data_IF_509318015888
#
_entry.id   IF_509318015888
#
_cell.length_a   1.000
_cell.length_b   1.000
_cell.length_c   1.000
_cell.angle_alpha   90.00
_cell.angle_beta   90.00
_cell.angle_gamma   90.00
#
_symmetry.space_group_name_H-M   'P 1'
#
loop_
_entity.id
_entity.type
_entity.pdbx_description
1 polymer ?
#
# COMPACT_ATOMS: atom_id res chain seq x y z
N UNK A 1 9.31 4.10 17.22
CA UNK A 1 8.39 5.40 16.77
C UNK A 1 6.77 5.15 16.74
N UNK A 2 6.24 6.05 16.93
CA UNK A 2 4.96 5.86 16.73
C UNK A 2 3.52 7.22 16.44
N UNK A 3 3.21 7.21 15.40
CA UNK A 3 2.17 8.02 14.56
C UNK A 3 0.97 7.42 14.48
N UNK A 4 -0.10 8.37 14.45
CA UNK A 4 -1.39 8.26 14.43
C UNK A 4 -1.97 9.31 13.76
N UNK A 5 -2.73 8.76 12.31
CA UNK A 5 -3.23 9.52 11.67
C UNK A 5 -2.33 10.94 10.63
N UNK A 6 -0.96 10.16 10.22
CA UNK A 6 -0.10 10.70 10.12
C UNK A 6 0.14 10.03 8.71
N UNK A 7 -0.51 9.44 7.79
CA UNK A 7 -0.28 8.32 6.62
C UNK A 7 0.53 9.24 5.78
N UNK A 8 0.18 10.59 5.13
CA UNK A 8 0.20 11.46 4.38
C UNK A 8 1.77 12.06 4.69
N UNK A 9 2.40 12.09 5.89
CA UNK A 9 3.59 12.15 6.17
C UNK A 9 4.73 11.52 5.73
N UNK A 10 4.51 10.27 4.75
CA UNK A 10 5.31 9.00 4.10
C UNK A 10 5.15 9.26 2.88
N UNK A 11 5.79 8.78 2.15
CA UNK A 11 5.78 8.27 0.95
C UNK A 11 6.79 6.74 0.71
N UNK A 12 5.82 6.03 0.36
CA UNK A 12 6.28 4.56 -0.35
C UNK A 12 6.46 4.26 -1.86
N UNK A 13 6.86 5.29 -2.61
CA UNK A 13 7.86 5.35 -3.28
C UNK A 13 8.75 4.16 -3.47
N UNK A 14 9.01 3.45 -4.36
CA UNK A 14 9.94 2.87 -4.36
C UNK A 14 9.79 1.59 -2.54
N UNK A 15 8.63 1.85 -2.30
CA UNK A 15 9.07 0.76 -0.69
C UNK A 15 8.18 -0.54 -0.97
N UNK A 16 8.78 -1.64 -0.79
CA UNK A 16 7.76 -2.76 -1.00
C UNK A 16 6.59 -3.80 0.03
N UNK A 17 6.33 -4.46 -0.19
CA UNK A 17 5.78 -5.32 0.81
C UNK A 17 6.11 -6.13 1.57
N UNK A 18 6.24 -6.11 2.94
CA UNK A 18 7.17 -6.83 3.55
C UNK A 18 6.19 -8.27 4.00
N UNK A 19 5.37 -7.94 4.26
CA UNK A 19 3.94 -8.77 5.08
C UNK A 19 2.88 -8.09 5.00
N UNK A 20 1.45 -8.58 4.27
CA UNK A 20 0.22 -8.36 5.13
C UNK A 20 -0.52 -9.18 6.03
N UNK A 21 -1.24 -8.71 6.76
CA UNK A 21 -1.91 -9.63 7.85
C UNK A 21 -3.02 -8.83 7.95
N UNK A 22 -4.16 -10.01 7.52
CA UNK A 22 -5.58 -9.61 7.07
C UNK A 22 -6.54 -10.07 8.37
N UNK A 23 -6.60 -10.63 9.74
CA UNK A 23 -6.82 -11.68 10.21
C UNK A 23 -7.69 -11.17 11.42
N UNK A 24 -9.12 -11.75 12.08
CA UNK A 24 -9.53 -11.64 12.74
C UNK A 24 -10.10 -10.18 13.39
N UNK A 25 -10.67 -9.36 11.96
CA UNK A 25 -11.09 -8.13 11.79
C UNK A 25 -9.45 -7.39 12.76
N UNK A 26 -8.01 -7.71 12.32
CA UNK A 26 -6.99 -6.68 12.08
C UNK A 26 -6.57 -6.71 10.57
N UNK A 27 -6.09 -5.84 10.19
CA UNK A 27 -5.49 -5.51 9.30
C UNK A 27 -4.21 -4.59 9.22
N UNK A 28 -3.15 -4.86 8.64
CA UNK A 28 -1.52 -4.39 8.77
C UNK A 28 -1.16 -5.12 7.95
N UNK A 29 -0.24 -3.95 7.31
CA UNK A 29 0.95 -4.05 6.36
C UNK A 29 2.09 -3.46 6.44
N UNK A 30 3.50 -4.45 6.49
CA UNK A 30 4.53 -4.28 6.66
C UNK A 30 5.11 -3.88 6.03
N UNK A 31 5.87 -2.63 5.65
CA UNK A 31 6.63 -2.27 4.65
C UNK A 31 7.89 -2.01 4.79
N UNK A 32 8.70 -1.95 3.55
CA UNK A 32 10.18 -1.62 3.94
C UNK A 32 10.52 -0.85 3.28
N UNK A 33 11.68 0.14 2.99
CA UNK A 33 12.66 1.22 2.17
C UNK A 33 10.87 2.73 1.94
N UNK A 34 10.32 2.69 3.25
CA UNK A 34 9.93 4.14 3.38
C UNK A 34 10.37 4.93 3.50
N UNK A 35 9.63 6.44 2.26
CA UNK A 35 10.77 7.67 3.35
C UNK A 35 9.81 7.92 4.06
N UNK A 36 10.49 8.55 4.89
CA UNK A 36 9.77 9.52 6.14
C UNK A 36 9.64 10.62 5.52
N UNK A 37 8.68 11.65 5.73
CA UNK A 37 8.90 13.30 5.61
C UNK A 37 9.36 14.37 6.52
N UNK A 38 9.77 14.96 5.85
CA UNK A 38 10.35 16.19 7.18
C UNK A 38 9.01 16.52 7.98
N UNK A 39 7.68 16.59 7.54
CA UNK A 39 6.25 16.87 8.11
C UNK A 39 6.16 15.83 9.19
N UNK A 40 7.13 15.12 9.18
CA UNK A 40 6.05 13.50 10.22
C UNK A 40 6.70 13.97 11.46
N UNK A 41 5.72 13.95 12.66
CA UNK A 41 5.75 14.31 14.02
C UNK A 41 6.90 13.43 14.61
N UNK A 42 7.67 12.43 14.73
CA UNK A 42 8.48 11.63 14.88
C UNK A 42 10.23 11.85 14.22
N UNK A 43 9.77 12.85 13.40
CA UNK A 43 10.75 13.51 11.98
C UNK A 43 12.04 14.56 12.56
N UNK A 44 12.74 14.73 13.14
CA UNK A 44 12.96 15.89 13.84
C UNK A 44 14.42 16.39 12.87
N UNK A 45 14.44 15.90 12.04
CA UNK A 45 15.75 16.33 10.87
C UNK A 45 14.78 17.46 10.25
N UNK A 46 15.13 17.91 9.27
CA UNK A 46 14.32 18.82 8.12
C UNK A 46 14.49 18.19 6.67
N UNK A 47 15.46 16.85 6.63
CA UNK A 47 16.19 15.96 5.29
C UNK A 47 14.54 14.89 5.80
N UNK A 48 14.56 14.43 4.31
CA UNK A 48 13.76 12.85 3.84
C UNK A 48 14.99 11.58 4.87
N UNK A 49 14.11 11.25 5.66
CA UNK A 49 14.68 9.90 6.25
C UNK A 49 14.32 8.70 5.72
N UNK A 50 14.49 7.67 5.89
CA UNK A 50 14.09 5.93 5.49
C UNK A 50 13.52 5.37 7.01
N UNK A 51 12.77 4.53 6.60
CA UNK A 51 12.23 2.96 7.85
C UNK A 51 11.89 1.91 6.55
N UNK A 52 12.93 1.22 7.65
CA UNK A 52 12.07 -0.39 7.42
C UNK A 52 11.63 -1.03 8.29
N UNK A 53 10.80 -1.59 7.73
CA UNK A 53 10.31 -2.34 8.97
C UNK A 53 9.16 -1.47 9.46
N UNK A 54 8.72 -0.63 8.79
CA UNK A 54 7.13 0.39 8.77
C UNK A 54 6.00 -0.44 8.95
N UNK A 55 5.36 -0.52 10.15
CA UNK A 55 3.95 -1.44 10.23
C UNK A 55 2.91 -0.11 10.37
N UNK A 56 1.96 -0.91 9.30
CA UNK A 56 0.97 0.45 8.80
C UNK A 56 -0.57 -0.91 9.25
N UNK A 57 -0.69 -0.26 10.22
CA UNK A 57 -2.29 -0.71 11.40
C UNK A 57 -3.33 0.33 10.19
N UNK A 58 -4.51 -0.30 10.40
CA UNK A 58 -5.64 0.19 10.22
C UNK A 58 -6.87 -0.32 10.97
N UNK A 59 -7.47 0.79 11.95
CA UNK A 59 -8.38 0.89 13.20
C UNK A 59 -9.54 0.19 12.33
N UNK A 60 -10.22 -0.54 12.95
CA UNK A 60 -11.94 -1.22 12.72
C UNK A 60 -11.82 -1.66 10.71
N UNK A 61 -10.94 -2.19 10.51
CA UNK A 61 -10.47 -2.26 9.19
C UNK A 61 -11.84 -3.47 8.91
N UNK A 62 -12.25 -2.73 7.14
CA UNK A 62 -12.77 -3.81 6.66
C UNK A 62 -12.32 -3.64 5.00
N UNK A 63 -11.62 -4.63 4.58
CA UNK A 63 -11.50 -4.83 3.16
C UNK A 63 -12.92 -4.63 1.83
N UNK A 64 -12.68 -3.84 1.39
CA UNK A 64 -14.00 -3.61 0.34
C UNK A 64 -13.61 -3.73 -0.52
N UNK A 65 -12.45 -4.14 -1.30
CA UNK A 65 -11.72 -4.68 -2.17
C UNK A 65 -10.45 -5.22 -2.62
N UNK A 66 -10.26 -5.83 -3.44
CA UNK A 66 -9.26 -6.18 -4.11
C UNK A 66 -9.38 -6.55 -5.40
N UNK A 67 -8.47 -6.04 -6.38
CA UNK A 67 -8.90 -5.93 -7.69
C UNK A 67 -7.50 -5.68 -8.44
N UNK A 68 -7.46 -6.89 -8.78
CA UNK A 68 -6.19 -6.58 -10.62
C UNK A 68 -6.79 -6.04 -11.69
N UNK A 69 -6.22 -4.95 -11.41
CA UNK A 69 -6.46 -4.06 -13.03
C UNK A 69 -6.37 -4.40 -14.57
N UNK A 70 -7.31 -4.07 -14.98
CA UNK A 70 -7.41 -4.69 -16.41
C UNK A 70 -6.85 -3.48 -17.23
N UNK A 71 -5.65 -3.76 -18.45
CA UNK A 71 -5.24 -3.12 -19.31
C UNK A 71 -5.54 -3.00 -20.70
N UNK A 72 -5.23 -1.96 -21.18
CA UNK A 72 -5.49 -1.98 -22.55
C UNK A 72 -4.49 -1.89 -23.26
N UNK A 73 -4.09 -2.45 -24.78
CA UNK A 73 -3.03 -2.54 -25.85
C UNK A 73 -3.67 -1.75 -27.32
N UNK A 74 -2.51 -0.76 -27.43
CA UNK A 74 -2.97 0.13 -28.41
C UNK A 74 -2.02 -0.24 -29.68
N UNK A 75 -2.27 0.11 -31.08
CA UNK A 75 -1.43 -0.43 -32.09
C UNK A 75 -0.52 1.11 -31.69
N UNK A 76 0.51 0.85 -32.79
CA UNK A 76 1.04 2.29 -33.28
C UNK A 76 0.38 3.16 -34.25
N UNK A 77 -0.49 3.00 -34.08
CA UNK A 77 -1.82 4.19 -34.72
C UNK A 77 -2.81 4.73 -33.79
N UNK A 78 -2.56 3.88 -32.36
CA UNK A 78 -3.45 4.53 -31.45
C UNK A 78 -4.77 3.69 -31.54
N UNK A 79 -4.60 2.67 -32.08
CA UNK A 79 -6.27 1.61 -32.47
C UNK A 79 -6.18 0.69 -31.24
N UNK A 80 -6.99 0.36 -30.63
CA UNK A 80 -7.63 -0.58 -29.25
C UNK A 80 -7.17 -1.92 -30.21
N UNK A 81 -6.07 -3.11 -29.41
CA UNK A 81 -5.84 -4.22 -30.48
C UNK A 81 -6.67 -4.80 -29.03
N UNK A 82 -5.92 -4.80 -28.15
CA UNK A 82 -6.64 -6.01 -26.76
C UNK A 82 -7.38 -4.99 -25.28
N UNK A 83 -8.74 -5.05 -24.91
CA UNK A 83 -8.90 -4.72 -23.46
C UNK A 83 -9.06 -6.11 -22.43
N UNK A 84 -8.22 -6.17 -21.44
CA UNK A 84 -8.23 -6.94 -20.70
C UNK A 84 -9.27 -6.07 -19.55
N UNK A 85 -10.15 -7.03 -18.46
CA UNK A 85 -11.50 -6.12 -17.60
C UNK A 85 -10.35 -6.32 -16.44
N UNK A 86 -10.50 -5.82 -15.50
CA UNK A 86 -10.34 -5.71 -13.88
C UNK A 86 -11.04 -6.86 -13.78
N UNK A 87 -10.36 -7.68 -12.57
CA UNK A 87 -10.60 -8.90 -11.84
C UNK A 87 -10.60 -8.51 -9.99
N UNK A 88 -11.82 -8.72 -10.03
CA UNK A 88 -11.97 -8.83 -8.38
C UNK A 88 -11.65 -10.05 -7.82
N UNK A 89 -10.61 -9.83 -6.53
CA UNK A 89 -10.27 -11.49 -6.14
C UNK A 89 -11.66 -11.43 -4.80
N UNK A 90 -11.78 -12.75 -5.01
CA UNK A 90 -12.88 -13.27 -3.95
C UNK A 90 -12.43 -13.24 -2.49
N UNK A 91 -12.80 -12.57 -1.57
CA UNK A 91 -12.11 -12.54 0.05
C UNK A 91 -11.77 -14.10 0.53
N UNK A 92 -11.99 -15.58 0.10
CA UNK A 92 -11.51 -16.37 0.21
C UNK A 92 -10.36 -16.29 -0.19
N UNK A 93 -9.85 -15.88 -1.02
CA UNK A 93 -8.42 -16.13 -2.13
C UNK A 93 -7.86 -14.72 -1.60
N UNK A 94 -7.97 -13.90 -0.54
CA UNK A 94 -7.22 -12.98 0.15
C UNK A 94 -5.88 -13.31 0.26
N UNK A 95 -6.31 -14.55 1.09
CA UNK A 95 -4.76 -15.02 2.42
C UNK A 95 -3.87 -15.53 1.05
N UNK A 96 -3.92 -15.97 0.29
CA UNK A 96 -2.96 -16.53 -0.67
C UNK A 96 -2.62 -15.14 -1.58
N UNK A 97 -3.56 -14.50 -2.38
CA UNK A 97 -2.85 -13.32 -2.89
C UNK A 97 -2.16 -12.31 -1.94
N UNK A 98 -2.31 -12.41 -0.62
CA UNK A 98 -1.40 -11.16 -0.14
C UNK A 98 -0.16 -12.05 0.56
N UNK A 99 -0.11 -12.99 0.06
CA UNK A 99 1.26 -14.16 0.29
C UNK A 99 1.95 -13.94 -1.01
N UNK A 100 1.13 -13.55 -2.38
CA UNK A 100 1.84 -13.15 -3.49
C UNK A 100 2.19 -11.77 -3.79
N UNK A 101 1.47 -10.95 -3.07
CA UNK A 101 2.27 -9.29 -2.84
C UNK A 101 3.46 -9.12 -2.23
N UNK A 102 3.57 -10.23 -1.37
CA UNK A 102 4.73 -9.77 -0.48
C UNK A 102 6.34 -9.70 -1.55
N UNK A 103 6.78 -8.55 -1.02
CA UNK A 103 7.88 -8.19 -1.92
C UNK A 103 7.77 -7.31 -3.17
N UNK A 104 6.27 -7.11 -3.49
CA UNK A 104 6.27 -6.33 -4.74
C UNK A 104 6.25 -4.68 -4.18
N UNK A 105 6.53 -3.85 -5.35
CA UNK A 105 6.77 -2.33 -4.93
C UNK A 105 5.21 -1.53 -4.64
N UNK A 106 5.13 -0.73 -4.09
CA UNK A 106 3.62 -0.32 -3.50
C UNK A 106 4.35 1.47 -4.25
N UNK A 107 2.97 1.48 -4.81
CA UNK A 107 3.38 3.05 -6.26
C UNK A 107 2.48 4.03 -5.09
N UNK A 108 1.50 4.01 -4.51
CA UNK A 108 1.09 4.70 -3.33
C UNK A 108 0.04 4.09 -2.46
N UNK A 109 0.29 4.74 -1.77
CA UNK A 109 -1.04 4.77 -0.69
C UNK A 109 -1.92 6.11 -0.26
N UNK A 110 -3.44 6.18 -0.50
CA UNK A 110 -3.95 7.24 -0.90
C UNK A 110 -5.10 7.02 0.11
N UNK A 111 -5.73 8.31 0.79
CA UNK A 111 -6.96 8.74 1.82
C UNK A 111 -7.86 9.24 1.00
N UNK A 112 -8.90 8.41 0.60
CA UNK A 112 -9.98 8.81 -0.14
C UNK A 112 -11.44 8.54 0.66
N UNK A 113 -12.61 9.57 1.12
CA UNK A 113 -13.86 9.34 1.69
C UNK A 113 -13.63 8.29 2.63
N UNK A 114 -12.48 7.91 3.46
CA UNK A 114 -12.23 6.94 4.40
C UNK A 114 -12.02 5.24 3.86
N UNK A 115 -11.51 5.39 2.97
CA UNK A 115 -10.42 4.21 2.56
C UNK A 115 -9.07 4.70 2.56
N UNK A 116 -8.00 3.58 2.43
CA UNK A 116 -7.08 3.55 1.73
C UNK A 116 -6.86 2.98 1.17
N UNK A 117 -5.99 3.17 -0.44
CA UNK A 117 -6.07 2.62 -1.39
C UNK A 117 -4.93 2.44 -1.64
N UNK A 118 -4.47 1.35 -1.37
CA UNK A 118 -2.95 1.06 -2.12
C UNK A 118 -2.80 0.35 -3.55
N UNK A 119 -2.42 1.09 -3.98
CA UNK A 119 -1.70 0.83 -5.44
C UNK A 119 -0.34 0.00 -5.15
N UNK A 120 -0.39 -1.84 -6.02
CA UNK A 120 0.65 -2.43 -6.14
C UNK A 120 0.66 -2.68 -7.31
N UNK A 121 2.25 -2.70 -7.05
CA UNK A 121 2.89 -2.83 -8.62
C UNK A 121 3.25 -4.42 -8.86
N UNK A 122 2.92 -5.34 -9.51
CA UNK A 122 4.22 -6.32 -9.99
C UNK A 122 4.73 -6.39 -11.13
N UNK A 123 5.62 -7.53 -11.35
CA UNK A 123 5.89 -7.55 -12.97
C UNK A 123 4.85 -7.08 -14.29
N UNK A 124 4.06 -7.52 -14.29
CA UNK A 124 2.93 -8.17 -15.15
C UNK A 124 1.41 -7.45 -15.24
N UNK A 125 1.47 -6.81 -13.40
CA UNK A 125 -0.08 -6.72 -13.44
C UNK A 125 0.10 -5.42 -12.41
N UNK A 126 -1.11 -4.47 -11.74
CA UNK A 126 -0.97 -4.02 -10.97
C UNK A 126 -2.65 -4.48 -10.09
N UNK A 127 -2.76 -4.27 -8.88
CA UNK A 127 -3.38 -4.28 -7.82
C UNK A 127 -4.04 -2.93 -7.10
N UNK A 128 -5.25 -2.95 -7.03
CA UNK A 128 -5.61 -1.99 -5.98
C UNK A 128 -6.34 -2.75 -4.68
N UNK A 129 -5.75 -2.47 -3.54
CA UNK A 129 -6.57 -2.76 -2.57
C UNK A 129 -7.04 -1.68 -1.90
N UNK A 130 -8.18 -1.81 -1.52
CA UNK A 130 -9.22 -0.56 -0.75
C UNK A 130 -9.70 -1.21 0.63
N UNK A 131 -9.42 -0.43 1.35
CA UNK A 131 -9.56 -0.60 2.96
C UNK A 131 -9.99 0.35 3.64
N UNK A 132 -10.85 0.44 4.15
CA UNK A 132 -11.75 0.99 5.15
C UNK A 132 -11.57 1.09 6.64
N UNK A 133 -11.67 2.20 7.15
CA UNK A 133 -11.31 2.45 8.52
C UNK A 133 -11.42 3.38 9.42
N UNK A 134 -11.16 3.72 10.18
CA UNK A 134 -11.44 4.87 11.46
C UNK A 134 -10.21 5.81 11.16
N UNK A 135 -9.40 5.23 11.13
CA UNK A 135 -7.86 5.91 11.54
C UNK A 135 -6.61 4.98 11.52
N UNK A 136 -5.44 5.03 11.20
CA UNK A 136 -4.24 4.83 11.00
C UNK A 136 -3.21 4.88 11.91
N UNK A 137 -2.04 3.99 12.30
CA UNK A 137 -1.21 4.10 13.27
C UNK A 137 -0.21 3.88 12.04
N UNK A 138 1.10 3.90 12.26
CA UNK A 138 2.44 4.03 11.73
C UNK A 138 3.37 3.50 13.09
N UNK A 139 3.81 2.73 13.04
CA UNK A 139 5.11 2.24 14.00
C UNK A 139 6.53 1.40 13.29
N UNK A 140 7.32 2.03 13.64
CA UNK A 140 9.28 1.42 13.40
C UNK A 140 10.29 2.01 14.24
N UNK A 141 11.35 0.89 13.90
CA UNK A 141 12.23 0.78 15.02
C UNK A 141 13.41 2.17 15.02
N UNK A 142 13.57 2.47 13.92
CA UNK A 142 14.99 3.35 13.68
C UNK A 142 14.52 4.15 12.04
N UNK A 143 15.02 5.29 12.75
CA UNK A 143 15.20 6.10 11.55
C UNK A 143 16.59 5.81 10.51
N UNK A 144 16.74 5.99 9.45
CA UNK A 144 17.73 5.61 8.37
C UNK A 144 18.21 6.45 7.77
N UNK A 145 18.80 7.15 6.92
CA UNK A 145 19.35 8.00 6.00
C UNK A 145 19.20 7.70 4.88
N UNK A 146 18.35 8.32 3.65
CA UNK A 146 18.03 8.20 2.22
C UNK A 146 18.99 7.92 1.69
#
# INVERSE_FOLDING_TARGET
YHTINELDHFCFKEAYIAQICAVNGMFEIVFDNVTILPANSCNRDIREMRANELVLKISEPKIEALVEEGYKVYDANGNLKQKNEDITIAPEAYADKFKELEGCEVYSIEQENGNYVISIDTEDHTFLLRVSGSGDTQEWDRFLNK
#
